data_IF_674430314436
#
_entry.id   IF_674430314436
#
_cell.length_a   1.000
_cell.length_b   1.000
_cell.length_c   1.000
_cell.angle_alpha   90.00
_cell.angle_beta   90.00
_cell.angle_gamma   90.00
#
_symmetry.space_group_name_H-M   'P 1'
#
loop_
_entity.id
_entity.type
_entity.pdbx_description
1 polymer ?
#
# COMPACT_ATOMS: atom_id res chain seq x y z
N UNK A 1 27.95 7.98 0.88
CA UNK A 1 26.73 7.63 -0.40
C UNK A 1 25.74 7.46 0.17
N UNK A 2 25.07 8.51 -0.08
CA UNK A 2 22.83 8.56 0.59
C UNK A 2 22.59 8.04 -0.50
N UNK A 3 21.82 6.66 -0.39
CA UNK A 3 20.89 6.36 -1.28
C UNK A 3 19.74 6.13 -0.36
N UNK A 4 18.87 6.56 -1.26
CA UNK A 4 17.65 7.18 -0.45
C UNK A 4 16.77 5.56 -0.84
N UNK A 5 16.04 5.02 -0.14
CA UNK A 5 15.91 4.23 0.35
C UNK A 5 13.59 4.39 0.10
N UNK A 6 12.96 4.16 -0.61
CA UNK A 6 11.77 4.38 -0.68
C UNK A 6 10.76 3.36 -0.11
N UNK A 7 9.35 3.22 0.23
CA UNK A 7 8.22 2.34 0.29
C UNK A 7 8.20 1.71 -0.83
N UNK A 8 7.77 0.19 -0.24
CA UNK A 8 6.90 -0.16 -1.43
C UNK A 8 6.11 0.41 -2.10
N UNK A 9 6.03 0.41 -3.28
CA UNK A 9 4.42 0.80 -4.48
C UNK A 9 4.50 -0.11 -5.37
N UNK A 10 2.93 -0.19 -6.11
CA UNK A 10 2.53 -1.49 -6.53
C UNK A 10 2.96 -0.64 -7.92
N UNK A 11 3.22 -0.02 -8.18
CA UNK A 11 3.22 0.63 -9.39
C UNK A 11 4.86 0.30 -10.10
N UNK A 12 5.84 0.55 -8.69
CA UNK A 12 7.41 0.66 -9.34
C UNK A 12 7.97 -0.59 -8.15
N UNK A 13 7.78 -1.19 -7.35
CA UNK A 13 8.06 -2.29 -6.91
C UNK A 13 8.34 -3.22 -7.07
N UNK A 14 9.12 -4.75 -7.26
CA UNK A 14 8.87 -5.97 -7.67
C UNK A 14 8.91 -6.67 -6.33
N UNK A 15 9.15 -8.01 -6.60
CA UNK A 15 9.03 -9.23 -4.81
C UNK A 15 10.48 -9.02 -4.97
N UNK A 16 11.73 -8.89 -5.54
CA UNK A 16 13.07 -8.27 -4.48
C UNK A 16 12.79 -6.66 -4.29
N UNK A 17 14.15 -5.97 -4.13
CA UNK A 17 14.44 -5.08 -4.10
C UNK A 17 14.60 -4.64 -5.51
N UNK A 18 14.08 -3.48 -6.31
CA UNK A 18 14.40 -2.69 -6.99
C UNK A 18 14.85 -1.25 -7.63
N UNK A 19 15.51 -0.75 -8.50
CA UNK A 19 16.17 0.29 -8.26
C UNK A 19 15.13 1.35 -9.13
N UNK A 20 14.30 2.38 -8.58
CA UNK A 20 13.98 3.10 -9.70
C UNK A 20 14.95 4.05 -10.72
N UNK A 21 13.81 4.70 -11.66
CA UNK A 21 14.39 5.76 -12.90
C UNK A 21 15.84 6.62 -12.18
N UNK A 22 15.32 7.03 -11.03
CA UNK A 22 16.15 7.98 -10.44
C UNK A 22 17.29 7.22 -9.35
N UNK A 23 17.58 6.35 -9.41
CA UNK A 23 18.42 5.76 -8.61
C UNK A 23 17.99 5.59 -7.32
N UNK A 24 16.98 5.72 -7.10
CA UNK A 24 16.59 5.64 -5.35
C UNK A 24 16.33 3.66 -5.22
N UNK A 25 16.06 3.20 -4.16
CA UNK A 25 16.23 2.03 -3.91
C UNK A 25 14.78 1.76 -3.54
N UNK A 26 13.63 1.31 -4.34
CA UNK A 26 12.57 0.39 -3.81
C UNK A 26 12.67 -1.05 -3.00
N UNK A 27 11.64 -0.48 -2.01
CA UNK A 27 11.26 -2.06 -1.12
C UNK A 27 10.59 -2.87 -2.18
N UNK A 28 11.36 -4.03 -2.19
CA UNK A 28 10.49 -5.52 -2.73
C UNK A 28 9.08 -5.68 -1.89
N UNK A 29 7.99 -6.05 -2.45
CA UNK A 29 6.80 -6.24 -1.85
C UNK A 29 6.98 -7.72 -1.40
N UNK A 30 8.08 -8.51 -1.93
CA UNK A 30 8.42 -9.58 -1.24
C UNK A 30 8.04 -9.63 0.46
N UNK A 31 8.97 -8.54 0.89
CA UNK A 31 9.49 -7.87 2.22
C UNK A 31 7.85 -7.88 3.17
N UNK A 32 7.16 -7.87 2.56
CA UNK A 32 5.86 -7.18 3.23
C UNK A 32 5.30 -8.80 3.89
N UNK A 33 5.10 -8.63 5.44
CA UNK A 33 4.85 -9.86 5.95
C UNK A 33 3.09 -10.33 5.60
N UNK A 34 2.89 -11.80 4.92
CA UNK A 34 1.49 -11.64 4.73
C UNK A 34 1.07 -11.74 3.17
N UNK A 35 2.24 -10.88 2.28
CA UNK A 35 2.20 -10.78 1.02
C UNK A 35 2.71 -12.28 0.34
N UNK A 36 1.70 -13.50 -0.19
CA UNK A 36 2.25 -13.91 -0.67
C UNK A 36 2.95 -13.79 -2.33
N UNK A 37 4.10 -14.55 -2.62
CA UNK A 37 5.00 -14.48 -3.84
C UNK A 37 3.56 -14.64 -4.73
N UNK A 38 2.56 -15.23 -4.93
CA UNK A 38 1.99 -15.20 -5.88
C UNK A 38 1.34 -13.88 -5.99
N UNK A 39 0.60 -13.59 -5.21
CA UNK A 39 0.20 -12.15 -5.39
C UNK A 39 1.10 -11.34 -5.52
N UNK A 40 2.29 -10.83 -5.25
CA UNK A 40 3.35 -9.97 -5.68
C UNK A 40 3.20 -10.27 -7.30
N UNK A 41 3.71 -11.46 -7.96
CA UNK A 41 3.85 -12.08 -9.31
C UNK A 41 2.60 -11.22 -10.14
N UNK A 42 1.28 -11.84 -9.21
CA UNK A 42 0.11 -11.38 -10.26
C UNK A 42 0.28 -9.90 -10.12
N UNK A 43 0.23 -9.37 -9.66
CA UNK A 43 0.39 -7.82 -9.50
C UNK A 43 1.20 -7.13 -10.67
N UNK A 44 2.88 -7.78 -10.54
CA UNK A 44 3.32 -7.54 -11.67
C UNK A 44 2.93 -7.93 -13.19
N UNK A 45 2.38 -8.75 -13.10
CA UNK A 45 2.28 -9.36 -14.10
C UNK A 45 0.61 -8.67 -14.79
N UNK A 46 -0.01 -8.36 -14.54
CA UNK A 46 -0.99 -7.51 -15.13
C UNK A 46 -0.37 -6.17 -14.98
N UNK A 47 0.43 -5.61 -14.09
CA UNK A 47 0.90 -4.23 -14.13
C UNK A 47 2.01 -4.18 -15.65
N UNK A 48 1.99 -5.45 -16.61
CA UNK A 48 2.95 -5.60 -17.19
C UNK A 48 2.22 -5.84 -18.99
N UNK A 49 0.98 -6.11 -18.30
CA UNK A 49 0.30 -6.59 -19.84
C UNK A 49 -1.18 -4.79 -19.82
N UNK A 50 -1.46 -4.40 -19.11
CA UNK A 50 -2.09 -3.24 -18.77
C UNK A 50 -1.79 -2.03 -18.05
N UNK A 51 -0.54 -2.21 -18.00
CA UNK A 51 -0.24 -0.54 -17.78
C UNK A 51 0.20 -0.26 -15.89
N UNK A 52 0.03 0.65 -15.64
CA UNK A 52 0.61 1.12 -14.05
C UNK A 52 -1.22 1.47 -13.97
N UNK A 53 -1.40 1.01 -12.33
CA UNK A 53 -2.47 0.84 -11.36
C UNK A 53 -2.87 2.79 -10.89
N UNK A 54 -4.16 2.93 -11.35
CA UNK A 54 -4.70 4.21 -10.73
C UNK A 54 -5.37 4.64 -9.67
N UNK A 55 -5.94 3.26 -9.35
CA UNK A 55 -7.02 3.90 -8.25
C UNK A 55 -6.53 2.37 -7.15
N UNK A 56 -6.94 2.18 -6.23
CA UNK A 56 -7.51 0.89 -5.51
C UNK A 56 -8.02 -0.32 -6.04
N UNK A 57 -9.10 0.48 -6.81
CA UNK A 57 -10.42 -0.43 -7.68
C UNK A 57 -9.68 -0.93 -8.91
N UNK A 58 -8.92 0.28 -9.48
CA UNK A 58 -8.41 -0.68 -10.96
C UNK A 58 -7.54 -2.05 -10.64
N UNK A 59 -6.71 -1.89 -9.44
CA UNK A 59 -5.89 -2.99 -8.80
C UNK A 59 -6.80 -3.88 -8.28
N UNK A 60 -7.91 -4.04 -7.60
CA UNK A 60 -8.35 -4.80 -7.24
C UNK A 60 -9.82 -6.07 -8.40
N UNK A 61 -9.91 -4.84 -9.21
CA UNK A 61 -10.54 -5.46 -10.55
C UNK A 61 -9.68 -6.37 -11.33
N UNK A 62 -8.46 -6.29 -11.29
CA UNK A 62 -7.06 -6.65 -11.81
C UNK A 62 -6.37 -7.88 -11.46
N UNK A 63 -5.97 -7.83 -10.01
CA UNK A 63 -5.51 -8.69 -8.99
C UNK A 63 -6.28 -10.65 -9.01
N UNK A 64 -5.90 -11.20 -9.41
CA UNK A 64 -6.40 -12.66 -9.18
C UNK A 64 -6.83 -12.45 -7.64
N UNK A 65 -7.84 -12.22 -7.02
CA UNK A 65 -8.61 -12.42 -5.48
C UNK A 65 -8.33 -14.07 -4.37
N UNK A 66 -8.10 -14.71 -5.70
CA UNK A 66 -7.52 -15.97 -4.81
C UNK A 66 -6.30 -16.37 -4.09
N UNK A 67 -5.72 -15.51 -4.92
CA UNK A 67 -3.79 -15.00 -5.29
C UNK A 67 -3.34 -14.21 -3.91
N UNK A 68 -4.47 -13.20 -3.69
CA UNK A 68 -4.38 -12.07 -2.89
C UNK A 68 -5.45 -12.12 -1.79
N UNK A 69 -4.78 -12.74 -0.63
CA UNK A 69 -6.03 -12.62 0.51
C UNK A 69 -6.03 -11.22 1.52
N UNK A 70 -7.22 -11.21 1.80
CA UNK A 70 -7.73 -9.92 2.71
C UNK A 70 -6.67 -9.06 3.05
N UNK A 71 -5.37 -10.18 4.17
CA UNK A 71 -4.55 -9.84 4.61
C UNK A 71 -3.61 -9.23 4.14
N UNK A 72 -3.24 -9.52 2.62
CA UNK A 72 -2.49 -9.40 1.70
C UNK A 72 -2.28 -7.97 1.44
N UNK A 73 -4.00 -7.68 1.29
CA UNK A 73 -4.19 -6.06 0.79
C UNK A 73 -4.00 -5.13 1.86
N UNK A 74 -4.47 -5.58 3.06
CA UNK A 74 -4.14 -4.92 4.34
C UNK A 74 -3.01 -4.21 4.80
N UNK A 75 -1.97 -5.34 4.50
CA UNK A 75 -0.79 -4.97 4.84
C UNK A 75 0.11 -4.48 3.90
N UNK A 76 0.25 -4.28 2.84
CA UNK A 76 0.54 -3.61 1.46
C UNK A 76 -0.59 -2.49 1.67
N UNK A 77 -1.01 -1.99 2.11
CA UNK A 77 -1.87 -0.37 2.65
C UNK A 77 -1.05 -0.09 3.48
N UNK A 78 -0.53 -0.72 5.11
CA UNK A 78 0.35 -0.44 6.12
C UNK A 78 1.42 -0.37 5.84
N UNK A 79 2.29 -1.07 4.65
CA UNK A 79 3.21 -0.51 4.27
C UNK A 79 3.71 0.15 3.04
N UNK A 80 2.47 1.02 2.90
CA UNK A 80 2.89 2.11 1.64
C UNK A 80 2.40 1.70 0.64
N UNK A 81 2.67 0.53 0.09
CA UNK A 81 1.98 -0.25 -1.34
C UNK A 81 1.41 0.65 -2.23
N UNK A 82 0.30 1.51 -1.56
CA UNK A 82 -0.42 2.32 -2.42
C UNK A 82 -0.50 4.01 -2.04
N UNK A 83 0.43 4.28 -1.52
CA UNK A 83 1.02 5.18 -1.41
C UNK A 83 1.36 6.44 -2.71
N UNK A 84 1.63 5.72 -3.94
CA UNK A 84 1.77 6.22 -4.80
C UNK A 84 0.32 5.88 -5.77
N UNK A 85 -1.01 5.93 -5.37
CA UNK A 85 -2.01 5.58 -5.96
C UNK A 85 -3.02 6.71 -6.08
N UNK A 86 -2.16 8.69 -5.67
CA UNK A 86 -3.17 9.39 -5.70
C UNK A 86 -3.43 9.59 -4.34
N UNK A 87 -4.96 10.76 -4.09
CA UNK A 87 -5.01 11.62 -2.84
C UNK A 87 -6.30 10.79 -1.68
N UNK A 88 -5.35 9.58 -1.41
CA UNK A 88 -5.73 8.87 -0.44
C UNK A 88 -4.59 8.67 0.43
N UNK A 89 -5.29 8.79 1.80
CA UNK A 89 -4.52 8.20 3.20
C UNK A 89 -4.46 7.18 3.72
N UNK A 90 -3.35 6.63 4.19
CA UNK A 90 -3.19 5.22 4.70
C UNK A 90 -4.52 4.92 5.95
N UNK A 91 -4.60 6.06 6.23
CA UNK A 91 -5.92 5.99 7.37
C UNK A 91 -7.45 5.47 6.67
N UNK A 92 -7.32 6.32 5.36
CA UNK A 92 -9.12 5.99 4.59
C UNK A 92 -8.86 4.65 4.51
N UNK A 93 -8.03 3.78 3.95
CA UNK A 93 -8.40 2.29 3.72
C UNK A 93 -8.68 1.55 4.92
N UNK A 94 -8.53 2.39 6.37
CA UNK A 94 -8.75 0.94 7.76
C UNK A 94 -9.83 2.16 8.09
N UNK A 95 -10.94 3.55 7.09
CA UNK A 95 -12.17 4.13 8.41
C UNK A 95 -13.32 2.98 8.15
N UNK A 96 -13.64 3.09 8.59
CA UNK A 96 -15.09 2.51 9.00
C UNK A 96 -16.34 3.57 9.15
N UNK A 97 -17.01 3.53 7.64
CA UNK A 97 -18.50 4.26 8.01
C UNK A 97 -19.18 3.85 8.61
N UNK A 98 -19.20 3.21 9.99
CA UNK A 98 -20.29 2.71 10.73
C UNK A 98 -21.17 1.24 10.43
N UNK A 99 -20.56 0.55 9.30
CA UNK A 99 -20.96 -0.59 8.50
C UNK A 99 -20.14 -1.78 9.50
N UNK A 100 -19.57 -1.46 9.82
CA UNK A 100 -18.37 -2.85 10.87
C UNK A 100 -17.54 -3.12 9.55
N UNK A 101 -17.61 -3.02 8.82
CA UNK A 101 -16.38 -3.13 7.18
C UNK A 101 -15.45 -2.04 6.68
N UNK A 102 -14.55 -2.28 6.99
CA UNK A 102 -13.45 -1.11 5.97
C UNK A 102 -13.65 -1.34 4.79
N UNK A 103 -13.09 0.01 4.30
CA UNK A 103 -13.40 1.13 3.29
C UNK A 103 -12.42 -0.30 1.80
N UNK A 104 -11.09 -0.94 2.58
CA UNK A 104 -10.43 -1.98 2.07
C UNK A 104 -11.31 -3.09 1.42
N UNK A 105 -12.16 -3.67 2.21
CA UNK A 105 -12.93 -4.34 2.30
C UNK A 105 -13.98 -4.57 1.31
N UNK A 106 -14.89 -3.02 1.76
CA UNK A 106 -15.32 -2.65 0.55
C UNK A 106 -15.14 -2.61 -0.92
N UNK A 107 -13.96 -2.18 -1.19
CA UNK A 107 -12.83 -1.92 -2.61
C UNK A 107 -12.91 -4.01 -2.62
N UNK A 108 -12.74 -4.48 -2.15
CA UNK A 108 -12.18 -6.13 -2.41
C UNK A 108 -13.79 -6.29 -2.90
N UNK A 109 -14.81 -6.68 -2.27
CA UNK A 109 -15.96 -6.96 -2.19
C UNK A 109 -16.77 -6.57 -3.39
N UNK A 110 -16.49 -5.01 -3.85
CA UNK A 110 -16.94 -4.93 -5.21
C UNK A 110 -15.96 -5.50 -6.54
N UNK A 111 -15.05 -5.16 -5.91
CA UNK A 111 -14.00 -6.35 -7.41
C UNK A 111 -14.51 -7.54 -7.18
N UNK A 112 -14.98 -8.47 -6.48
CA UNK A 112 -15.52 -9.97 -6.33
C UNK A 112 -16.76 -9.64 -7.41
N UNK A 113 -17.47 -8.57 -6.93
CA UNK A 113 -18.58 -8.75 -7.79
C UNK A 113 -18.82 -8.19 -9.19
N UNK A 114 -17.84 -7.46 -9.66
CA UNK A 114 -17.20 -6.89 -10.66
C UNK A 114 -16.69 -8.31 -11.85
N UNK A 115 -16.07 -9.42 -11.33
CA UNK A 115 -15.55 -10.17 -11.95
C UNK A 115 -16.32 -11.42 -11.80
N UNK A 116 -17.20 -11.30 -10.86
CA UNK A 116 -18.82 -12.57 -10.63
C UNK A 116 -19.31 -11.73 -12.50
N UNK A 117 -19.79 -10.53 -12.40
CA UNK A 117 -20.86 -10.00 -13.44
C UNK A 117 -19.82 -10.32 -14.99
N UNK A 118 -18.32 -9.58 -14.70
CA UNK A 118 -18.04 -10.52 -16.31
C UNK A 118 -17.50 -11.92 -16.78
N UNK A 119 -17.77 -12.50 -15.56
CA UNK A 119 -17.84 -14.49 -16.12
C UNK A 119 -19.31 -14.54 -16.43
N UNK A 120 -20.41 -14.03 -15.85
CA UNK A 120 -21.75 -14.27 -16.28
C UNK A 120 -22.23 -13.57 -17.17
N UNK A 121 -21.82 -12.86 -17.44
CA UNK A 121 -21.68 -11.77 -19.20
C UNK A 121 -21.50 -12.81 -20.01
N UNK A 122 -20.16 -13.27 -19.66
CA UNK A 122 -19.62 -14.13 -21.09
C UNK A 122 -20.40 -15.84 -20.80
N UNK A 123 -20.70 -16.21 -20.11
CA UNK A 123 -21.73 -17.27 -20.06
C UNK A 123 -23.07 -16.90 -20.43
N UNK A 124 -23.73 -16.08 -20.43
CA UNK A 124 -25.13 -15.14 -20.91
C UNK A 124 -24.80 -15.09 -22.83
N UNK A 125 -24.37 -15.89 -23.77
CA UNK A 125 -24.33 -16.05 -24.96
C UNK A 125 -25.50 -15.06 -25.71
N UNK A 126 -26.51 -14.82 -24.90
CA UNK A 126 -27.61 -13.44 -25.10
C UNK A 126 -28.10 -12.42 -24.69
N UNK A 127 -27.01 -12.37 -23.82
CA UNK A 127 -27.67 -11.30 -22.58
C UNK A 127 -27.12 -10.01 -22.82
N UNK A 128 -27.82 -8.85 -23.13
CA UNK A 128 -27.72 -7.67 -23.62
C UNK A 128 -26.37 -7.03 -22.87
N UNK A 129 -25.61 -6.65 -22.80
CA UNK A 129 -24.33 -6.24 -23.12
C UNK A 129 -24.45 -4.63 -22.33
N UNK A 130 -25.54 -4.71 -21.45
CA UNK A 130 -25.31 -3.57 -20.27
C UNK A 130 -23.67 -3.75 -19.42
N UNK A 131 -23.37 -2.66 -19.79
CA UNK A 131 -21.84 -2.37 -19.19
C UNK A 131 -22.58 -2.12 -17.87
N UNK A 132 -22.46 -2.56 -17.02
CA UNK A 132 -22.71 -2.41 -15.68
C UNK A 132 -21.48 -1.77 -14.98
N UNK A 133 -21.69 -0.46 -14.82
CA UNK A 133 -20.89 0.48 -13.96
C UNK A 133 -21.11 0.40 -12.77
N UNK A 134 -20.99 -0.73 -12.18
CA UNK A 134 -20.98 -0.95 -10.81
C UNK A 134 -20.16 0.28 -10.42
N UNK A 135 -20.91 1.63 -9.26
CA UNK A 135 -20.24 2.23 -8.99
C UNK A 135 -19.61 2.47 -8.17
N UNK A 136 -17.43 3.06 -8.59
CA UNK A 136 -17.32 2.93 -7.22
C UNK A 136 -17.66 3.61 -6.55
N UNK A 137 -17.16 2.89 -4.99
CA UNK A 137 -17.63 3.59 -4.03
C UNK A 137 -16.37 4.39 -3.83
N UNK A 138 -17.12 5.40 -3.32
CA UNK A 138 -16.74 6.88 -3.38
C UNK A 138 -15.41 6.75 -1.77
N UNK A 139 -14.40 7.58 -1.57
CA UNK A 139 -13.10 7.10 -0.48
C UNK A 139 -13.91 7.99 0.68
N UNK A 140 -13.89 7.73 1.61
CA UNK A 140 -14.56 7.91 3.08
C UNK A 140 -13.74 9.54 3.58
N UNK A 141 -14.17 10.97 3.52
CA UNK A 141 -13.36 11.23 4.05
C UNK A 141 -12.87 11.40 5.53
N UNK A 142 -11.37 11.20 6.04
CA UNK A 142 -10.87 10.61 7.46
C UNK A 142 -9.89 11.66 7.62
N UNK A 143 -9.48 11.77 9.15
CA UNK A 143 -8.04 12.36 9.46
C UNK A 143 -7.23 11.52 9.34
N UNK A 144 -5.79 12.05 9.22
CA UNK A 144 -4.50 11.43 9.24
C UNK A 144 -4.14 10.91 10.35
N UNK A 145 -3.53 9.65 10.14
CA UNK A 145 -3.05 8.72 11.93
C UNK A 145 -1.90 9.93 11.61
N UNK A 146 -1.58 10.00 13.20
CA UNK A 146 -0.41 10.71 13.61
C UNK A 146 1.00 10.00 13.22
N UNK A 147 1.73 10.51 13.09
CA UNK A 147 3.15 10.09 12.88
C UNK A 147 3.51 8.82 13.53
N UNK A 148 3.76 8.78 14.85
CA UNK A 148 3.76 7.67 15.54
C UNK A 148 3.07 6.01 15.20
N UNK A 149 1.97 6.38 15.31
CA UNK A 149 0.54 5.50 14.64
C UNK A 149 1.42 4.73 13.86
N UNK A 150 1.08 5.79 12.21
CA UNK A 150 1.46 5.28 11.26
C UNK A 150 3.15 4.77 11.28
N UNK A 151 3.94 4.86 11.85
CA UNK A 151 5.62 4.16 12.11
C UNK A 151 5.04 2.98 12.95
N UNK A 152 4.49 2.98 13.83
CA UNK A 152 4.15 1.49 14.63
C UNK A 152 3.63 0.74 13.74
N UNK A 153 2.67 1.08 12.91
CA UNK A 153 1.90 -0.21 11.45
C UNK A 153 2.85 -0.40 10.91
N UNK A 154 3.77 0.52 10.29
CA UNK A 154 4.86 0.29 9.17
C UNK A 154 5.75 -0.96 9.84
N UNK A 155 6.49 -0.99 11.26
CA UNK A 155 6.97 -1.74 11.37
C UNK A 155 6.52 -2.68 12.01
N UNK A 156 5.27 -2.82 12.15
CA UNK A 156 4.40 -4.91 12.39
C UNK A 156 4.60 -5.31 11.01
N UNK A 157 4.66 -4.63 9.88
CA UNK A 157 4.34 -5.27 8.70
C UNK A 157 5.50 -5.44 7.92
N UNK A 158 6.53 -4.38 7.99
CA UNK A 158 7.40 -4.31 7.20
C UNK A 158 8.87 -4.95 8.03
N UNK A 159 8.65 -4.49 9.74
CA UNK A 159 10.20 -4.83 10.17
C UNK A 159 10.73 -3.97 10.68
N UNK A 160 10.94 -2.91 9.74
CA UNK A 160 11.90 -1.55 9.82
C UNK A 160 10.32 -0.11 9.76
N UNK A 161 10.96 0.55 10.16
CA UNK A 161 10.80 2.02 10.00
C UNK A 161 11.28 2.45 8.48
N UNK A 162 10.24 2.78 7.70
CA UNK A 162 11.13 3.32 6.06
C UNK A 162 10.28 4.72 6.38
N UNK A 163 9.37 5.50 6.45
CA UNK A 163 8.66 6.98 6.45
C UNK A 163 9.83 7.69 7.58
N UNK A 164 10.27 7.10 8.42
CA UNK A 164 10.63 8.04 9.35
C UNK A 164 11.32 7.19 10.99
N UNK A 165 11.83 8.12 11.68
CA UNK A 165 12.34 7.52 12.98
C UNK A 165 11.53 8.15 14.23
N UNK A 166 11.01 7.13 14.99
CA UNK A 166 10.41 7.56 15.89
C UNK A 166 10.96 8.61 17.19
N UNK A 167 12.11 9.07 16.96
CA UNK A 167 13.11 9.43 17.76
C UNK A 167 12.67 11.25 16.80
N UNK A 168 11.96 11.75 15.74
CA UNK A 168 12.23 12.70 14.83
C UNK A 168 10.98 13.45 15.54
N UNK A 169 10.20 13.14 15.96
CA UNK A 169 9.38 13.81 16.92
C UNK A 169 9.89 14.62 17.66
N UNK A 170 11.27 13.94 18.50
CA UNK A 170 11.92 14.95 19.83
C UNK A 170 13.84 15.35 19.52
N UNK A 171 13.53 15.60 17.49
CA UNK A 171 14.79 15.89 17.70
C UNK A 171 15.49 17.54 17.95
N UNK A 172 13.77 18.11 18.28
CA UNK A 172 14.09 19.81 18.44
C UNK A 172 14.48 19.61 20.33
N UNK A 173 13.72 18.50 21.03
CA UNK A 173 14.60 18.71 22.67
C UNK A 173 15.75 18.20 22.65
N UNK A 174 15.88 17.39 21.63
CA UNK A 174 17.41 16.43 21.91
C UNK A 174 18.25 17.19 21.83
N UNK A 175 18.41 18.14 20.76
CA UNK A 175 19.21 19.40 19.94
C UNK A 175 20.02 19.93 21.68
N UNK A 176 19.75 19.97 22.73
CA UNK A 176 20.63 20.51 23.88
C UNK A 176 21.55 19.52 24.42
N UNK A 177 21.24 18.08 24.30
CA UNK A 177 21.81 17.57 24.97
C UNK A 177 22.91 16.75 23.97
N UNK A 178 22.83 16.65 22.94
CA UNK A 178 23.70 16.27 21.56
C UNK A 178 25.14 16.90 21.78
N UNK A 179 24.77 18.54 22.29
CA UNK A 179 26.21 19.25 22.36
C UNK A 179 26.98 19.35 23.62
N UNK A 180 27.22 18.26 24.58
CA UNK A 180 28.21 17.12 25.10
C UNK A 180 29.38 16.82 24.39
N UNK A 181 30.01 17.82 23.89
CA UNK A 181 32.13 17.82 23.25
C UNK A 181 32.48 17.35 24.33
N UNK A 182 32.84 16.50 25.18
CA UNK A 182 33.58 16.39 25.96
C UNK A 182 35.22 16.71 25.63
N UNK A 183 35.77 18.07 25.81
CA UNK A 183 36.80 18.61 25.62
C UNK A 183 37.78 18.19 26.73
N UNK A 184 37.93 16.53 26.64
CA UNK A 184 39.07 16.22 27.99
C UNK A 184 40.08 16.58 27.03
N UNK A 185 40.93 17.35 27.24
CA UNK A 185 42.20 18.06 26.93
C UNK A 185 43.31 17.33 28.32
N UNK A 186 43.88 16.15 28.03
CA UNK A 186 44.73 15.17 28.93
C UNK A 186 46.12 16.04 28.42
N UNK A 187 46.20 16.61 29.10
CA UNK A 187 48.08 17.01 29.24
C UNK A 187 48.63 16.32 29.18
#
# INVERSE_FOLDING_TARGET
MKLDVLGPDVNESYYKFSVNKDGAVRFGMGAIKGVGHGAVMTIVENRKKDGPYKSIFDLAKRIDLRAANKKAFENLALAGGFDGLGDTHRAQYFHDDGDGITFLEKAIKYAQKYKENENSAQVSLFGESSDVQIPEPEVPPCEEWGTMKTLSKEREVVGVYISGHPLDDFKIEMKPFVMLRLACSII
#
